data_IF_372051965367
#
_entry.id   IF_372051965367
#
_cell.length_a   1.000
_cell.length_b   1.000
_cell.length_c   1.000
_cell.angle_alpha   90.00
_cell.angle_beta   90.00
_cell.angle_gamma   90.00
#
_symmetry.space_group_name_H-M   'P 1'
#
loop_
_entity.id
_entity.type
_entity.pdbx_description
1 polymer ?
#
# COMPACT_ATOMS: atom_id res chain seq x y z
N UNK A 1 11.67 9.94 -14.03
CA UNK A 1 12.18 9.35 -15.11
C UNK A 1 12.14 7.89 -14.99
N UNK A 2 11.70 6.85 -15.39
CA UNK A 2 12.23 5.49 -15.07
C UNK A 2 13.55 5.32 -15.49
N UNK A 3 14.34 5.44 -14.76
CA UNK A 3 16.15 5.12 -15.00
C UNK A 3 16.04 4.03 -15.56
N UNK A 4 16.01 2.70 -14.89
CA UNK A 4 15.87 1.28 -14.91
C UNK A 4 15.67 0.76 -16.39
N UNK A 5 14.52 2.06 -17.10
CA UNK A 5 14.36 1.74 -18.59
C UNK A 5 15.37 2.36 -19.37
N UNK A 6 16.36 3.06 -19.15
CA UNK A 6 17.15 3.71 -20.05
C UNK A 6 17.87 2.53 -20.27
N UNK A 7 18.74 2.61 -21.90
CA UNK A 7 19.30 1.60 -22.24
C UNK A 7 20.50 2.42 -22.50
N UNK A 8 21.47 0.90 -22.17
CA UNK A 8 23.26 1.61 -21.82
C UNK A 8 23.34 1.02 -23.35
N UNK A 9 25.15 1.09 -23.88
CA UNK A 9 25.49 1.19 -24.81
C UNK A 9 25.39 -0.07 -25.32
N UNK A 10 25.53 -1.68 -24.84
CA UNK A 10 25.02 -2.63 -25.56
C UNK A 10 23.73 -3.12 -25.76
N UNK A 11 23.04 -1.96 -25.74
CA UNK A 11 21.72 -1.92 -26.35
C UNK A 11 20.52 -2.89 -25.40
N UNK A 12 20.78 -3.13 -24.31
CA UNK A 12 20.07 -3.75 -23.32
C UNK A 12 19.71 -2.00 -21.95
N UNK A 13 18.41 -2.82 -21.58
CA UNK A 13 18.34 -2.07 -20.09
C UNK A 13 18.89 -2.02 -19.09
N UNK A 14 19.08 -0.85 -18.39
CA UNK A 14 19.74 -0.88 -17.13
C UNK A 14 19.53 -1.91 -16.34
N UNK A 15 17.74 -2.18 -16.23
CA UNK A 15 17.31 -2.94 -15.05
C UNK A 15 18.21 -4.63 -15.63
N UNK A 16 18.54 -4.79 -16.95
CA UNK A 16 18.72 -6.04 -16.77
C UNK A 16 20.44 -6.57 -16.19
N UNK A 17 21.16 -5.62 -15.89
CA UNK A 17 22.38 -5.72 -15.72
C UNK A 17 22.64 -4.54 -14.25
N UNK A 18 22.50 -3.73 -13.73
CA UNK A 18 22.20 -2.77 -12.54
C UNK A 18 21.15 -3.26 -11.89
N UNK A 19 21.58 -2.80 -10.59
CA UNK A 19 20.58 -2.78 -9.76
C UNK A 19 20.03 -1.25 -9.80
N UNK A 20 18.99 -0.71 -9.70
CA UNK A 20 18.68 0.91 -9.72
C UNK A 20 17.47 0.65 -8.29
N UNK A 21 17.74 1.70 -7.44
CA UNK A 21 17.25 2.24 -5.86
C UNK A 21 17.04 3.75 -5.82
N UNK A 22 15.70 4.14 -5.58
CA UNK A 22 15.31 5.34 -5.28
C UNK A 22 15.44 5.60 -3.67
N UNK A 23 16.06 6.83 -3.62
CA UNK A 23 15.49 7.53 -1.99
C UNK A 23 15.43 8.84 -2.09
N UNK A 24 14.58 9.32 -1.37
CA UNK A 24 14.24 10.90 -1.45
C UNK A 24 15.42 11.47 -1.12
N UNK A 25 16.30 11.48 -0.11
CA UNK A 25 17.33 11.99 0.37
C UNK A 25 18.44 10.67 0.71
N UNK A 26 19.65 10.83 0.84
CA UNK A 26 21.03 11.29 1.54
C UNK A 26 20.76 10.83 2.35
N UNK A 27 20.07 11.37 3.11
CA UNK A 27 19.83 11.25 4.53
C UNK A 27 18.37 10.42 5.23
N UNK A 28 17.82 10.08 4.33
CA UNK A 28 17.09 8.97 4.32
C UNK A 28 17.64 7.59 4.20
N UNK A 29 18.48 7.46 3.28
CA UNK A 29 18.86 6.43 2.58
C UNK A 29 20.34 6.13 3.57
N UNK A 30 21.14 7.04 4.39
CA UNK A 30 21.82 6.49 5.89
C UNK A 30 20.61 5.85 6.68
N UNK A 31 19.83 6.50 6.79
CA UNK A 31 18.74 5.82 8.25
C UNK A 31 18.74 4.46 7.98
N UNK A 32 17.56 4.35 6.45
CA UNK A 32 17.25 3.25 6.27
C UNK A 32 18.27 1.72 6.78
N UNK A 33 19.74 2.52 6.17
CA UNK A 33 21.51 1.45 6.02
C UNK A 33 21.69 0.89 7.16
N UNK A 34 20.99 2.12 8.89
CA UNK A 34 21.69 2.39 9.92
C UNK A 34 20.52 1.38 10.65
N UNK A 35 19.03 1.85 10.30
CA UNK A 35 18.29 1.07 11.54
C UNK A 35 17.86 -0.53 11.24
N UNK A 36 18.07 -0.83 9.84
CA UNK A 36 17.51 -1.87 9.59
C UNK A 36 18.91 -3.08 10.18
N UNK A 37 19.69 -2.48 10.67
CA UNK A 37 20.80 -3.49 11.51
C UNK A 37 20.41 -3.42 13.16
N UNK A 38 19.85 -2.63 13.49
CA UNK A 38 19.32 -2.69 15.08
C UNK A 38 18.13 -3.44 15.69
N UNK A 39 17.14 -3.95 15.03
CA UNK A 39 15.66 -3.90 15.48
C UNK A 39 15.07 -5.04 14.26
N UNK A 40 15.50 -6.22 14.05
CA UNK A 40 14.41 -6.90 13.15
C UNK A 40 13.42 -7.75 13.48
N UNK A 41 12.06 -7.45 13.13
CA UNK A 41 10.90 -7.83 13.59
C UNK A 41 10.79 -9.63 13.91
N UNK A 42 10.13 -10.39 14.53
CA UNK A 42 10.37 -11.60 14.82
C UNK A 42 9.21 -12.47 13.59
N UNK A 43 8.37 -11.97 13.41
CA UNK A 43 7.12 -12.47 12.25
C UNK A 43 7.76 -12.12 10.80
N UNK A 44 7.83 -13.91 9.55
CA UNK A 44 8.30 -13.58 9.01
C UNK A 44 7.58 -12.55 8.06
N UNK A 45 6.07 -12.37 7.68
CA UNK A 45 5.66 -11.86 6.38
C UNK A 45 3.97 -11.44 6.86
N UNK A 46 3.31 -10.45 6.57
CA UNK A 46 2.11 -10.48 6.49
C UNK A 46 1.40 -9.89 5.48
N UNK A 47 0.87 -10.57 4.33
CA UNK A 47 0.61 -10.42 3.38
C UNK A 47 -1.11 -10.00 3.05
N UNK A 48 -1.37 -9.26 2.59
CA UNK A 48 -2.76 -8.62 2.14
C UNK A 48 -3.08 -8.64 0.92
N UNK A 49 -4.56 -9.18 0.72
CA UNK A 49 -4.92 -9.33 -0.76
C UNK A 49 -6.25 -9.96 -1.20
N UNK A 50 -6.85 -10.14 -2.49
CA UNK A 50 -8.14 -10.40 -2.70
C UNK A 50 -8.96 -9.73 -2.24
N UNK A 51 -9.18 -8.39 -2.31
CA UNK A 51 -10.03 -7.50 -2.12
C UNK A 51 -11.45 -7.80 -2.66
N UNK A 52 -12.76 -8.16 -2.41
CA UNK A 52 -13.73 -8.07 -2.76
C UNK A 52 -14.11 -7.04 -3.73
N UNK A 53 -15.01 -7.36 -4.81
CA UNK A 53 -15.07 -6.53 -5.83
C UNK A 53 -16.67 -5.56 -5.59
N UNK A 54 -15.96 -4.03 -5.79
CA UNK A 54 -16.70 -2.81 -5.28
C UNK A 54 -18.23 -2.73 -6.61
N UNK A 55 -19.41 -3.29 -6.25
CA UNK A 55 -20.23 -2.61 -7.36
C UNK A 55 -20.77 -1.02 -7.17
N UNK A 56 -20.96 -0.42 -8.47
CA UNK A 56 -21.61 0.63 -7.99
C UNK A 56 -22.91 0.86 -7.60
N UNK A 57 -23.44 -0.54 -6.81
CA UNK A 57 -24.69 -0.30 -6.78
C UNK A 57 -25.15 -0.65 -5.57
N UNK A 58 -24.60 0.29 -4.08
CA UNK A 58 -25.84 0.31 -2.90
C UNK A 58 -25.32 -0.65 -1.88
N UNK A 59 -24.45 -0.99 -1.13
CA UNK A 59 -24.74 -1.76 0.47
C UNK A 59 -23.51 -1.48 1.26
N UNK A 60 -23.75 -1.13 2.30
CA UNK A 60 -25.04 -0.40 3.27
C UNK A 60 -24.28 0.94 3.13
N UNK A 61 -24.74 1.76 2.26
CA UNK A 61 -25.35 3.65 2.24
C UNK A 61 -25.91 3.70 3.09
N UNK A 62 -26.64 3.23 4.19
CA UNK A 62 -27.10 3.66 5.09
C UNK A 62 -26.73 3.92 6.52
N UNK A 63 -25.16 3.17 6.88
CA UNK A 63 -24.49 3.40 7.82
C UNK A 63 -23.59 4.99 7.68
N UNK A 64 -23.70 5.43 6.27
CA UNK A 64 -22.44 6.31 6.02
C UNK A 64 -22.97 7.57 5.82
N UNK A 65 -24.27 7.85 5.56
CA UNK A 65 -25.77 9.00 5.43
C UNK A 65 -25.09 9.98 6.73
N UNK A 66 -24.91 9.83 7.28
CA UNK A 66 -24.50 10.90 8.80
C UNK A 66 -23.44 11.34 8.84
N UNK A 67 -22.21 11.16 7.80
CA UNK A 67 -21.60 12.72 7.47
C UNK A 67 -21.90 13.60 6.63
N UNK A 68 -22.11 14.60 6.82
CA UNK A 68 -22.61 15.71 6.47
C UNK A 68 -22.43 16.14 5.12
N UNK A 69 -23.25 16.36 4.20
CA UNK A 69 -23.39 16.64 2.63
C UNK A 69 -21.81 17.16 2.16
N UNK A 70 -20.84 18.02 3.43
CA UNK A 70 -20.17 19.32 3.48
C UNK A 70 -18.80 18.45 3.27
N UNK A 71 -19.02 17.06 3.74
CA UNK A 71 -17.61 16.45 3.85
C UNK A 71 -17.36 15.23 2.39
N UNK A 72 -18.61 15.18 1.51
CA UNK A 72 -18.53 14.54 0.58
C UNK A 72 -17.78 15.41 -0.64
N UNK A 73 -17.92 16.51 -0.30
CA UNK A 73 -17.20 17.32 -1.55
C UNK A 73 -15.69 17.65 -1.10
N UNK A 74 -15.58 16.70 -0.10
CA UNK A 74 -13.71 17.46 0.41
C UNK A 74 -13.10 15.56 0.64
N UNK A 75 -13.71 15.16 -0.33
CA UNK A 75 -12.77 13.76 -0.21
C UNK A 75 -12.51 13.57 -2.01
N UNK A 76 -10.82 13.80 -1.79
CA UNK A 76 -10.78 13.33 -3.44
C UNK A 76 -10.98 12.47 -4.41
N UNK A 77 -11.40 11.11 -3.90
CA UNK A 77 -11.88 10.04 -4.34
C UNK A 77 -13.61 10.11 -3.78
N UNK A 78 -14.70 10.11 -4.47
CA UNK A 78 -15.79 8.98 -4.18
C UNK A 78 -15.28 7.45 -4.94
N UNK A 79 -15.55 6.60 -3.70
CA UNK A 79 -15.18 5.69 -3.57
C UNK A 79 -16.65 5.09 -4.56
N UNK A 80 -17.62 5.63 -4.56
CA UNK A 80 -19.32 5.35 -5.05
C UNK A 80 -18.73 5.19 -6.81
N UNK A 81 -17.77 6.39 -7.49
CA UNK A 81 -16.80 6.11 -8.47
C UNK A 81 -16.18 5.51 -9.69
N UNK A 82 -15.34 4.68 -8.45
CA UNK A 82 -14.53 3.84 -9.17
C UNK A 82 -15.08 1.94 -9.29
N UNK A 83 -15.39 1.81 -10.17
CA UNK A 83 -15.45 0.47 -10.23
C UNK A 83 -13.97 -0.25 -10.13
N UNK A 84 -13.89 -1.46 -9.49
CA UNK A 84 -13.23 -2.15 -8.78
C UNK A 84 -13.60 -3.46 -9.31
N UNK A 85 -12.80 -4.20 -10.35
CA UNK A 85 -12.83 -5.58 -10.52
C UNK A 85 -12.02 -6.30 -8.90
N UNK A 86 -12.68 -7.66 -8.65
CA UNK A 86 -12.15 -8.67 -8.04
C UNK A 86 -10.56 -8.59 -8.32
N UNK A 87 -9.51 -8.77 -7.74
CA UNK A 87 -8.24 -9.51 -8.18
C UNK A 87 -8.08 -10.70 -7.51
N UNK A 88 -8.78 -12.09 -7.93
CA UNK A 88 -8.76 -13.19 -7.53
C UNK A 88 -7.26 -13.90 -7.31
N UNK A 89 -6.42 -13.43 -8.51
CA UNK A 89 -5.32 -14.16 -8.45
C UNK A 89 -4.24 -13.40 -7.30
N UNK A 90 -4.71 -11.90 -6.95
CA UNK A 90 -4.01 -11.94 -5.20
C UNK A 90 -4.19 -12.66 -4.63
N UNK A 91 -5.20 -13.46 -4.42
CA UNK A 91 -5.30 -14.55 -2.87
C UNK A 91 -3.91 -15.22 -3.57
N UNK A 92 -3.97 -16.22 -4.54
CA UNK A 92 -3.22 -16.87 -4.83
C UNK A 92 -1.59 -16.58 -4.95
N UNK A 93 -1.15 -15.27 -5.35
CA UNK A 93 0.30 -14.54 -5.00
C UNK A 93 0.21 -14.36 -3.23
N UNK A 94 -0.59 -14.04 -2.53
CA UNK A 94 -0.45 -14.04 -1.01
C UNK A 94 -0.43 -15.45 -0.58
N UNK A 95 -0.96 -16.43 -0.73
CA UNK A 95 -1.38 -17.74 -0.05
C UNK A 95 0.59 -18.20 -0.13
N UNK A 96 0.77 -18.33 -1.94
CA UNK A 96 2.49 -18.51 -2.66
C UNK A 96 3.30 -17.96 -1.55
N UNK A 97 3.34 -17.03 -1.15
CA UNK A 97 4.41 -16.15 -0.77
C UNK A 97 4.24 -16.53 0.63
N UNK A 98 2.95 -16.88 1.68
CA UNK A 98 2.83 -17.11 2.94
C UNK A 98 3.84 -19.11 2.66
N UNK A 99 3.54 -19.76 2.11
CA UNK A 99 3.68 -20.88 2.05
C UNK A 99 5.22 -20.92 1.76
N UNK A 100 5.85 -20.21 0.75
CA UNK A 100 7.46 -20.26 0.78
C UNK A 100 8.20 -19.48 1.86
N UNK A 101 7.53 -18.32 2.76
CA UNK A 101 8.22 -18.20 3.76
C UNK A 101 8.19 -18.66 4.96
N UNK A 102 7.27 -19.66 5.57
CA UNK A 102 6.59 -20.29 6.09
C UNK A 102 5.66 -19.86 6.99
N UNK A 103 5.88 -21.06 8.27
CA UNK A 103 4.50 -21.18 9.21
C UNK A 103 3.77 -20.06 10.25
N UNK A 104 4.68 -18.62 9.83
CA UNK A 104 4.55 -17.88 10.87
C UNK A 104 3.94 -16.25 10.09
N UNK A 105 3.63 -16.79 8.78
CA UNK A 105 2.97 -15.72 7.68
C UNK A 105 1.61 -15.54 8.41
N UNK A 106 1.34 -14.41 7.93
CA UNK A 106 -0.09 -14.07 8.97
C UNK A 106 -0.59 -13.51 7.46
N UNK A 107 -2.08 -13.59 7.03
CA UNK A 107 -2.27 -13.55 5.71
C UNK A 107 -4.23 -13.09 6.11
N UNK A 108 -4.23 -11.67 5.35
CA UNK A 108 -5.49 -10.50 5.56
C UNK A 108 -5.87 -10.75 4.26
N UNK A 109 -7.01 -11.76 3.61
CA UNK A 109 -7.51 -12.07 2.26
C UNK A 109 -9.18 -12.09 2.29
N UNK A 110 -9.50 -11.24 1.28
CA UNK A 110 -10.95 -10.92 1.22
C UNK A 110 -12.27 -9.95 2.56
N UNK A 111 -12.81 -10.55 2.77
CA UNK A 111 -13.82 -9.49 3.86
C UNK A 111 -12.19 -9.43 5.13
N UNK A 112 -11.51 -10.04 5.40
CA UNK A 112 -10.79 -10.01 6.35
C UNK A 112 -9.77 -9.38 6.38
N UNK A 113 -9.59 -8.35 4.84
CA UNK A 113 -8.41 -7.51 4.02
C UNK A 113 -9.19 -6.31 4.84
N UNK A 114 -9.17 -5.96 6.28
CA UNK A 114 -9.73 -4.80 6.41
C UNK A 114 -8.44 -3.73 7.35
N UNK A 115 -8.67 -2.30 7.06
CA UNK A 115 -7.56 -2.05 7.43
C UNK A 115 -7.84 -2.10 9.14
N UNK A 116 -8.71 -2.74 9.77
CA UNK A 116 -8.81 -2.28 10.87
C UNK A 116 -8.10 -3.65 11.47
N UNK A 117 -8.19 -4.80 10.55
CA UNK A 117 -7.54 -6.33 11.32
C UNK A 117 -5.66 -5.74 10.77
N UNK A 118 -5.68 -5.03 9.62
CA UNK A 118 -4.24 -4.40 9.49
C UNK A 118 -3.71 -3.70 10.60
N UNK A 119 -4.38 -2.84 11.19
CA UNK A 119 -4.08 -2.04 12.26
C UNK A 119 -3.92 -2.82 13.60
N UNK A 120 -4.42 -3.54 13.84
CA UNK A 120 -4.51 -4.97 14.94
C UNK A 120 -3.30 -5.62 14.38
N UNK A 121 -2.47 -5.60 13.77
CA UNK A 121 -1.17 -6.43 13.76
C UNK A 121 -0.28 -6.14 14.54
N UNK A 122 0.68 -6.69 15.12
CA UNK A 122 1.94 -5.93 15.79
C UNK A 122 3.12 -5.96 14.46
N UNK A 123 2.53 -4.71 13.78
CA UNK A 123 3.26 -4.16 12.65
C UNK A 123 4.97 -3.86 12.35
N UNK A 124 5.52 -3.54 14.02
CA UNK A 124 6.55 -3.32 13.71
C UNK A 124 7.37 -5.00 14.08
N UNK A 125 6.79 -5.67 14.55
CA UNK A 125 7.31 -7.22 14.18
C UNK A 125 7.45 -8.12 12.97
N UNK A 126 6.59 -7.42 12.05
CA UNK A 126 6.39 -8.22 10.64
C UNK A 126 7.97 -7.87 10.01
N UNK A 127 9.23 -8.58 9.67
CA UNK A 127 10.06 -8.17 8.62
C UNK A 127 9.41 -7.70 6.89
N UNK A 128 8.58 -8.29 6.51
CA UNK A 128 7.83 -8.44 4.98
C UNK A 128 6.68 -7.75 5.32
N UNK A 129 5.96 -6.99 4.92
CA UNK A 129 4.35 -6.33 4.42
C UNK A 129 4.45 -6.51 2.79
N UNK A 130 3.41 -6.71 2.50
CA UNK A 130 2.80 -7.20 0.83
C UNK A 130 1.23 -7.21 0.53
N UNK A 131 1.40 -6.40 -0.21
CA UNK A 131 0.07 -5.71 -0.39
C UNK A 131 -0.59 -5.76 -2.14
N UNK A 132 -1.09 -7.18 -2.01
CA UNK A 132 -1.83 -7.08 -3.60
C UNK A 132 -2.95 -6.77 -3.95
N UNK A 133 -3.23 -5.61 -3.86
CA UNK A 133 -4.43 -4.45 -3.72
C UNK A 133 -4.79 -3.99 -4.98
N UNK A 134 -6.08 -3.20 -5.01
CA UNK A 134 -5.99 -1.86 -5.80
C UNK A 134 -5.19 -0.59 -5.38
N UNK A 135 -4.48 0.45 -5.85
CA UNK A 135 -3.97 1.43 -5.59
C UNK A 135 -4.66 2.40 -6.07
N UNK A 136 -5.11 3.89 -5.06
CA UNK A 136 -5.26 4.93 -6.31
C UNK A 136 -4.69 6.11 -5.69
N UNK A 137 -4.34 7.00 -6.71
CA UNK A 137 -3.24 8.32 -6.48
C UNK A 137 -3.72 9.54 -7.17
N UNK A 138 -3.28 10.55 -6.19
CA UNK A 138 -4.04 11.73 -6.55
C UNK A 138 -2.77 12.61 -6.70
N UNK A 139 -2.43 13.26 -7.60
CA UNK A 139 -1.67 14.52 -7.75
C UNK A 139 -2.26 15.35 -7.10
N UNK A 140 -3.65 15.78 -6.99
CA UNK A 140 -4.08 17.01 -6.27
C UNK A 140 -3.95 16.91 -4.80
N UNK A 141 -4.14 15.82 -4.34
CA UNK A 141 -4.10 15.51 -2.77
C UNK A 141 -3.11 14.44 -2.43
N UNK A 142 -1.81 13.94 -2.95
CA UNK A 142 -1.13 13.26 -2.37
C UNK A 142 -1.11 12.35 -1.22
N UNK A 143 -1.02 13.60 0.12
CA UNK A 143 -1.65 12.08 1.45
C UNK A 143 -3.07 11.48 1.11
N UNK A 144 -3.82 12.08 0.05
CA UNK A 144 -5.21 11.44 -0.10
C UNK A 144 -4.98 10.16 -0.67
N UNK A 145 -3.83 9.78 -1.61
CA UNK A 145 -3.30 8.75 -2.36
C UNK A 145 -4.07 7.15 -1.37
N UNK A 146 -4.52 6.23 -1.69
CA UNK A 146 -4.60 4.77 -0.65
C UNK A 146 -4.51 3.61 -1.47
N UNK A 147 -4.28 2.73 -0.67
CA UNK A 147 -4.52 1.24 -0.95
C UNK A 147 -6.14 1.01 -0.31
N UNK A 148 -6.97 0.12 -1.58
CA UNK A 148 -8.00 0.05 -1.09
C UNK A 148 -8.10 -1.55 -0.56
N UNK A 149 -9.06 -1.31 0.23
CA UNK A 149 -8.99 -2.68 1.70
C UNK A 149 -10.32 -3.00 1.71
N UNK A 150 -10.87 -4.05 2.28
CA UNK A 150 -12.46 -4.55 2.43
C UNK A 150 -12.65 -3.43 3.71
N UNK A 151 -14.05 -2.89 3.02
CA UNK A 151 -14.80 -2.06 4.02
C UNK A 151 -14.93 -2.70 5.73
N UNK A 152 -14.82 -1.98 6.66
CA UNK A 152 -15.38 -2.33 7.78
C UNK A 152 -16.51 -1.17 8.44
N UNK A 153 -17.73 -1.90 7.75
CA UNK A 153 -18.83 -0.85 8.70
C UNK A 153 -19.08 -0.62 10.23
N UNK A 154 -18.76 -1.69 10.57
CA UNK A 154 -18.87 -1.20 12.39
C UNK A 154 -17.62 -0.47 12.99
N UNK A 155 -17.09 -0.77 12.40
CA UNK A 155 -15.68 0.07 12.67
C UNK A 155 -15.46 1.76 12.54
N UNK A 156 -16.69 1.74 11.32
CA UNK A 156 -16.70 2.79 10.38
C UNK A 156 -15.36 3.38 10.00
N UNK A 157 -14.47 2.69 9.31
CA UNK A 157 -13.52 2.33 7.95
C UNK A 157 -14.11 2.05 6.65
N UNK A 158 -13.92 2.65 5.93
CA UNK A 158 -14.22 3.05 4.93
C UNK A 158 -13.58 2.35 3.35
N UNK A 159 -12.41 1.74 4.03
CA UNK A 159 -11.75 0.82 3.07
C UNK A 159 -11.20 1.55 2.36
N UNK A 160 -10.22 2.94 2.94
CA UNK A 160 -8.91 3.52 1.76
C UNK A 160 -8.14 3.89 2.97
N UNK A 161 -7.19 2.51 2.86
CA UNK A 161 -5.86 2.95 3.79
C UNK A 161 -5.15 3.95 3.26
N UNK A 162 -5.27 5.19 3.44
CA UNK A 162 -4.41 6.64 2.99
C UNK A 162 -3.17 6.95 3.14
N UNK A 163 -2.34 7.36 2.58
CA UNK A 163 -1.12 7.97 2.67
C UNK A 163 -0.63 8.30 4.01
N UNK A 164 -1.36 9.44 4.37
CA UNK A 164 -1.72 9.63 5.66
C UNK A 164 -1.36 9.03 6.83
N UNK A 165 -2.13 7.94 6.81
CA UNK A 165 -2.21 6.92 7.75
C UNK A 165 -1.13 5.75 8.00
N UNK A 166 -0.19 5.66 6.36
CA UNK A 166 0.44 4.90 6.56
C UNK A 166 1.49 5.57 7.33
N UNK A 167 2.01 6.88 6.91
CA UNK A 167 3.00 7.47 7.46
C UNK A 167 2.72 7.77 9.23
N UNK A 168 1.85 7.38 9.65
CA UNK A 168 1.70 7.39 11.38
C UNK A 168 2.19 6.01 12.06
N UNK A 169 1.75 4.99 10.94
CA UNK A 169 2.51 3.64 11.30
C UNK A 169 3.67 3.25 11.96
N UNK A 170 4.21 2.59 13.06
CA UNK A 170 5.17 2.06 13.65
C UNK A 170 5.68 0.73 12.51
N UNK A 171 6.91 0.98 11.83
CA UNK A 171 7.36 -0.41 11.28
C UNK A 171 8.17 -0.31 11.14
N UNK A 172 8.98 -1.78 11.61
CA UNK A 172 10.20 -2.18 11.14
C UNK A 172 10.36 -3.42 10.25
N UNK A 173 9.97 -3.36 9.87
CA UNK A 173 10.08 -3.94 8.00
C UNK A 173 11.44 -4.24 7.58
N UNK A 174 11.92 -5.09 6.63
CA UNK A 174 13.15 -5.14 5.83
C UNK A 174 12.71 -4.69 4.54
N UNK A 175 11.63 -5.18 4.24
CA UNK A 175 11.05 -4.82 2.82
C UNK A 175 9.32 -4.49 2.66
N UNK A 176 8.46 -4.23 2.08
CA UNK A 176 7.35 -3.61 1.64
C UNK A 176 7.30 -3.72 0.11
N UNK A 177 6.11 -4.46 -0.28
CA UNK A 177 5.64 -4.68 -1.30
C UNK A 177 4.80 -4.27 -1.93
N UNK A 178 4.52 -3.60 -3.11
CA UNK A 178 3.32 -2.60 -3.28
C UNK A 178 2.57 -3.26 -4.51
N UNK A 179 2.18 -4.27 -4.77
CA UNK A 179 1.51 -5.24 -6.02
C UNK A 179 0.43 -4.10 -6.10
N UNK A 180 0.42 -2.87 -6.43
CA UNK A 180 -1.06 -1.93 -6.64
C UNK A 180 -1.00 -1.27 -7.86
N UNK A 181 -1.80 -0.30 -8.11
CA UNK A 181 -1.81 0.51 -9.27
C UNK A 181 -1.17 1.81 -9.07
N UNK A 182 0.00 2.48 -9.39
CA UNK A 182 0.30 4.01 -9.72
C UNK A 182 0.46 4.45 -8.27
N UNK A 183 1.20 2.97 -7.69
CA UNK A 183 2.01 3.62 -5.95
C UNK A 183 3.26 4.06 -6.46
N UNK A 184 4.01 4.17 -7.62
CA UNK A 184 5.21 5.21 -7.68
C UNK A 184 4.70 6.29 -8.38
N UNK A 185 3.29 6.45 -8.76
CA UNK A 185 2.68 8.00 -9.62
C UNK A 185 3.23 8.96 -7.99
N UNK A 186 2.72 10.35 -8.51
CA UNK A 186 3.21 10.98 -7.22
C UNK A 186 3.66 12.40 -7.17
N UNK A 187 3.04 13.66 -6.98
CA UNK A 187 3.36 15.13 -7.33
C UNK A 187 4.75 15.30 -6.83
N UNK A 188 5.46 16.13 -7.73
CA UNK A 188 6.80 17.19 -7.15
C UNK A 188 7.03 18.02 -6.21
N UNK A 189 7.56 17.63 -5.20
CA UNK A 189 7.41 18.51 -3.91
C UNK A 189 9.26 19.10 -3.84
N UNK A 190 9.10 20.06 -3.09
CA UNK A 190 10.29 20.66 -3.06
C UNK A 190 11.36 19.50 -2.39
N UNK A 191 10.35 18.54 -1.31
CA UNK A 191 11.28 17.56 -0.73
C UNK A 191 11.76 16.08 -1.08
N UNK A 192 11.08 15.81 -2.76
CA UNK A 192 10.61 15.00 -3.01
C UNK A 192 9.76 14.48 -3.89
N UNK A 193 9.58 13.42 -4.33
CA UNK A 193 7.83 12.87 -4.93
C UNK A 193 7.38 12.59 -4.08
N UNK A 194 5.86 12.85 -4.09
CA UNK A 194 5.05 12.48 -3.04
C UNK A 194 4.47 11.44 -3.81
N UNK A 195 4.51 10.23 -2.88
CA UNK A 195 3.33 9.22 -3.64
C UNK A 195 2.92 7.88 -2.26
N UNK A 196 2.79 7.61 -2.78
CA UNK A 196 2.30 5.81 -2.14
C UNK A 196 3.07 5.26 -1.34
N UNK A 197 4.40 5.51 -2.24
CA UNK A 197 5.19 3.98 -1.49
C UNK A 197 6.64 5.09 -0.76
N UNK A 198 6.47 6.58 -0.80
CA UNK A 198 6.90 7.46 0.33
C UNK A 198 6.58 7.36 1.51
N UNK A 199 5.48 6.63 1.52
CA UNK A 199 4.77 6.75 2.87
C UNK A 199 4.96 6.04 3.89
N UNK A 200 5.50 4.98 3.59
CA UNK A 200 5.86 4.07 4.01
C UNK A 200 7.86 4.13 4.45
N UNK A 201 8.03 5.24 4.33
CA UNK A 201 9.40 5.94 4.82
C UNK A 201 9.45 6.74 5.98
#
# INVERSE_FOLDING_TARGET
>A
LPFESLVGPDAEHLIVSHLVDYTPSATVLFLMRTEAAAERGSLPFLGIGDIPARKKDGGPAAAFQRSSQKEKDRRPFPLETVRLSSLPASRDEVMALSDLIGAKSVQLVGEKATEAALKAQPLSEFRILHFAVHGVSSEKFPRKSALVMAPDPALSEDGLFEAWEISRLRLSSDLVVLSACDTGLGHLEIEGVSNLASSFL
#
